data_IF_387750355090
#
_entry.id   IF_387750355090
#
_cell.length_a   1.000
_cell.length_b   1.000
_cell.length_c   1.000
_cell.angle_alpha   90.00
_cell.angle_beta   90.00
_cell.angle_gamma   90.00
#
_symmetry.space_group_name_H-M   'P 1'
#
loop_
_entity.id
_entity.type
_entity.pdbx_description
1 polymer ?
#
# COMPACT_ATOMS: atom_id res chain seq x y z
N UNK A 1 0.98 -8.63 7.50
CA UNK A 1 2.50 -7.43 7.49
C UNK A 1 3.75 -7.94 7.99
N UNK A 2 3.87 -8.21 9.00
CA UNK A 2 5.35 -9.14 9.57
C UNK A 2 6.15 -9.91 8.81
N UNK A 3 5.63 -10.68 8.00
CA UNK A 3 6.40 -11.46 7.45
C UNK A 3 7.18 -10.83 6.05
N UNK A 4 6.61 -9.53 5.44
CA UNK A 4 6.56 -8.89 4.43
C UNK A 4 7.56 -8.41 5.07
N UNK A 5 7.22 -6.91 6.62
CA UNK A 5 8.60 -6.37 6.77
C UNK A 5 9.84 -6.96 7.27
N UNK A 6 9.64 -8.77 7.66
CA UNK A 6 10.97 -9.53 7.55
C UNK A 6 11.84 -9.69 6.51
N UNK A 7 11.22 -10.09 5.81
CA UNK A 7 11.53 -10.52 3.93
C UNK A 7 12.53 -8.91 3.56
N UNK A 8 11.61 -8.03 3.68
CA UNK A 8 12.09 -6.67 3.08
C UNK A 8 13.52 -6.29 3.57
N UNK A 9 13.54 -6.62 5.43
CA UNK A 9 14.79 -6.07 6.07
C UNK A 9 15.68 -7.22 5.76
N UNK A 10 15.38 -8.36 5.77
CA UNK A 10 16.33 -9.10 5.08
C UNK A 10 17.01 -8.93 3.64
N UNK A 11 16.15 -8.79 2.71
CA UNK A 11 16.57 -8.07 0.96
C UNK A 11 17.61 -7.13 0.85
N UNK A 12 17.47 -6.00 2.11
CA UNK A 12 17.56 -4.95 2.14
C UNK A 12 19.38 -5.07 3.02
N UNK A 13 19.37 -6.08 3.98
CA UNK A 13 20.75 -6.51 4.34
C UNK A 13 21.42 -7.27 3.57
N UNK A 14 20.80 -8.12 2.51
CA UNK A 14 21.71 -8.88 1.98
C UNK A 14 22.11 -7.41 0.17
N UNK A 15 21.62 -6.64 0.14
CA UNK A 15 21.82 -6.05 -1.14
C UNK A 15 22.85 -4.67 -0.47
N UNK A 16 22.56 -4.13 0.51
CA UNK A 16 23.81 -3.98 1.24
C UNK A 16 25.20 -4.97 1.78
N UNK A 17 24.92 -5.70 1.89
CA UNK A 17 26.34 -6.75 1.87
C UNK A 17 26.84 -6.48 0.33
N UNK A 18 26.10 -6.69 -0.46
CA UNK A 18 26.60 -7.18 -1.71
C UNK A 18 26.64 -5.28 -2.64
N UNK A 19 26.85 -4.75 -2.24
CA UNK A 19 27.13 -3.36 -1.94
C UNK A 19 25.81 -2.70 -3.29
N UNK A 20 24.84 -3.23 -3.86
CA UNK A 20 23.77 -3.28 -4.62
C UNK A 20 22.94 -1.96 -4.41
N UNK A 21 23.55 -0.73 -4.65
CA UNK A 21 22.67 0.47 -4.05
C UNK A 21 20.99 0.71 -4.86
N UNK A 22 20.85 -0.01 -5.68
CA UNK A 22 19.63 0.36 -6.47
C UNK A 22 18.70 -0.67 -5.49
N UNK A 23 18.85 -1.49 -5.05
CA UNK A 23 17.98 -3.15 -4.65
C UNK A 23 18.01 -2.84 -2.83
N UNK A 24 18.86 -2.02 -2.90
CA UNK A 24 19.13 -1.53 -1.25
C UNK A 24 18.03 -0.35 -0.93
N UNK A 25 17.67 0.38 -1.99
CA UNK A 25 17.17 1.00 -1.88
C UNK A 25 15.83 1.09 -1.99
N UNK A 26 15.49 -0.07 -2.97
CA UNK A 26 14.13 -0.61 -3.53
C UNK A 26 13.68 -1.05 -2.03
N UNK A 27 14.33 -2.10 -1.68
CA UNK A 27 14.09 -3.00 -0.58
C UNK A 27 13.88 -2.25 0.52
N UNK A 28 14.03 -1.28 1.02
CA UNK A 28 13.68 0.12 2.11
C UNK A 28 12.87 0.63 1.75
N UNK A 29 12.32 0.54 0.22
CA UNK A 29 11.22 1.43 0.01
C UNK A 29 9.80 0.61 0.02
N UNK A 30 9.65 -0.67 -0.05
CA UNK A 30 8.75 -1.29 0.19
C UNK A 30 8.90 -1.93 1.58
N UNK A 31 10.05 -1.71 2.34
CA UNK A 31 10.10 -1.83 3.84
C UNK A 31 8.83 -0.94 4.86
N UNK A 32 9.34 0.21 4.04
CA UNK A 32 8.22 1.30 4.65
C UNK A 32 7.13 1.35 3.86
N UNK A 33 6.72 0.90 3.17
CA UNK A 33 5.38 0.63 2.82
C UNK A 33 4.49 -0.61 3.38
N UNK A 34 5.68 -1.36 3.59
CA UNK A 34 4.80 -2.63 4.45
C UNK A 34 4.49 -2.39 5.87
N UNK A 35 5.79 -1.63 6.38
CA UNK A 35 5.41 -0.68 7.76
C UNK A 35 4.31 0.17 8.11
N UNK A 36 4.15 0.43 6.66
CA UNK A 36 3.16 1.80 6.65
C UNK A 36 1.11 1.74 7.53
N UNK A 37 1.90 0.47 6.82
CA UNK A 37 0.16 -0.38 6.92
C UNK A 37 -0.03 -0.76 8.75
N UNK A 38 1.40 -0.60 9.58
CA UNK A 38 0.75 -1.65 10.84
C UNK A 38 1.09 -0.76 11.65
N UNK A 39 2.66 0.33 11.52
CA UNK A 39 2.80 1.36 12.60
C UNK A 39 3.45 2.35 11.90
N UNK A 40 2.41 3.31 11.55
CA UNK A 40 2.98 4.80 11.03
C UNK A 40 3.94 5.57 11.86
N UNK A 41 4.36 5.39 12.95
CA UNK A 41 5.48 6.12 13.79
C UNK A 41 6.92 5.50 13.20
N UNK A 42 7.13 4.31 12.95
CA UNK A 42 8.01 3.63 12.40
C UNK A 42 7.98 3.58 10.99
N UNK A 43 7.04 3.69 10.34
CA UNK A 43 6.99 3.73 8.41
C UNK A 43 7.98 5.30 8.45
N UNK A 44 7.44 6.72 9.32
CA UNK A 44 8.06 7.31 9.08
C UNK A 44 9.84 7.74 9.16
N UNK A 45 10.06 6.99 9.88
CA UNK A 45 11.80 6.85 10.06
C UNK A 45 12.10 5.77 9.04
N UNK A 46 11.16 4.92 8.66
CA UNK A 46 11.43 3.98 7.36
C UNK A 46 11.42 4.78 5.69
N UNK A 47 10.53 5.92 5.83
CA UNK A 47 10.24 6.37 4.86
C UNK A 47 11.68 7.56 4.57
N UNK A 48 11.73 7.90 5.57
CA UNK A 48 13.18 9.06 5.60
C UNK A 48 14.38 8.15 5.27
N UNK A 49 14.25 7.13 6.26
CA UNK A 49 15.60 6.28 5.25
C UNK A 49 15.72 6.15 4.06
N UNK A 50 14.30 5.44 3.43
CA UNK A 50 14.19 5.64 1.97
C UNK A 50 14.32 6.60 1.17
N UNK A 51 14.55 7.89 1.59
CA UNK A 51 14.48 8.79 0.60
C UNK A 51 16.00 8.95 0.70
N UNK A 52 17.03 8.75 1.86
CA UNK A 52 18.15 9.02 1.49
C UNK A 52 18.95 7.79 0.83
N UNK A 53 18.76 6.68 0.73
CA UNK A 53 18.88 6.04 -0.57
C UNK A 53 18.76 6.46 -1.51
N UNK A 54 17.30 6.96 -2.39
CA UNK A 54 17.55 7.24 -3.23
C UNK A 54 17.83 8.55 -3.33
N UNK A 55 18.55 9.03 -3.03
CA UNK A 55 19.41 10.15 -3.22
C UNK A 55 20.83 9.74 -4.33
N UNK A 56 20.67 10.27 -5.27
CA UNK A 56 21.42 10.04 -6.55
C UNK A 56 21.04 9.24 -7.64
N UNK A 57 20.10 8.60 -7.00
CA UNK A 57 19.50 7.62 -7.85
C UNK A 57 18.44 7.41 -9.04
N UNK A 58 18.35 7.38 -10.13
CA UNK A 58 17.64 7.27 -10.93
C UNK A 58 15.92 6.42 -10.94
N UNK A 59 15.70 6.38 -9.64
CA UNK A 59 14.67 5.18 -9.82
C UNK A 59 13.48 5.99 -9.39
N UNK A 60 12.76 6.12 -10.41
CA UNK A 60 11.25 6.97 -10.71
C UNK A 60 10.16 6.31 -10.10
N UNK A 61 10.21 4.77 -10.21
CA UNK A 61 9.31 3.79 -9.72
C UNK A 61 8.72 4.20 -8.16
N UNK A 62 10.22 3.69 -7.47
CA UNK A 62 10.19 3.69 -6.57
C UNK A 62 9.95 4.98 -5.43
N UNK A 63 10.47 6.25 -6.18
CA UNK A 63 10.19 7.74 -5.50
C UNK A 63 8.55 7.78 -5.48
N UNK A 64 7.99 7.38 -6.84
CA UNK A 64 6.32 7.50 -6.73
C UNK A 64 5.56 6.53 -5.19
N UNK A 65 6.58 5.13 -5.64
CA UNK A 65 6.06 3.87 -3.99
C UNK A 65 5.98 4.52 -2.73
N UNK A 66 6.99 5.63 -2.77
CA UNK A 66 7.61 6.08 -1.28
C UNK A 66 6.88 7.06 -0.94
N UNK A 67 6.26 7.70 -1.98
CA UNK A 67 4.92 8.59 -1.86
C UNK A 67 3.62 8.35 -2.07
N UNK A 68 3.88 6.54 -2.08
CA UNK A 68 2.26 6.15 -1.24
C UNK A 68 2.32 5.16 0.05
N UNK A 69 3.34 5.00 0.32
CA UNK A 69 3.88 4.41 1.12
C UNK A 69 3.68 6.07 2.55
N UNK A 70 4.10 7.28 2.10
CA UNK A 70 3.89 8.00 2.89
C UNK A 70 2.11 8.41 3.00
N UNK A 71 1.60 8.38 2.06
CA UNK A 71 -0.08 8.84 1.89
C UNK A 71 -0.75 6.80 2.94
N UNK A 72 -0.26 6.60 2.59
CA UNK A 72 -0.54 5.40 3.62
C UNK A 72 0.16 5.16 5.09
N UNK A 73 0.81 6.11 5.47
CA UNK A 73 1.03 6.58 7.16
C UNK A 73 0.11 7.29 7.60
N UNK A 74 -0.23 7.97 6.63
CA UNK A 74 -1.18 9.21 7.13
C UNK A 74 -2.41 8.57 6.67
N UNK A 75 -2.87 7.47 6.27
CA UNK A 75 -4.81 6.99 6.18
C UNK A 75 -5.22 7.33 7.54
N UNK A 76 -6.16 8.15 7.45
CA UNK A 76 -7.18 7.88 8.48
C UNK A 76 -7.21 9.41 8.47
N UNK A 77 -6.17 10.15 8.54
CA UNK A 77 -6.33 11.55 8.36
C UNK A 77 -7.27 12.54 7.64
N UNK A 78 -7.32 13.51 7.78
CA UNK A 78 -8.56 14.22 7.56
C UNK A 78 -8.45 14.87 6.19
N UNK A 79 -7.60 14.39 5.59
CA UNK A 79 -7.20 14.83 4.03
C UNK A 79 -5.84 15.11 3.09
N UNK A 80 -6.29 13.63 2.94
CA UNK A 80 -5.38 12.98 1.60
C UNK A 80 -5.69 12.96 0.29
N UNK A 81 -7.17 13.61 -0.03
CA UNK A 81 -7.69 13.63 -1.32
C UNK A 81 -6.81 14.25 -2.46
N UNK A 82 -6.46 15.54 -1.97
CA UNK A 82 -5.67 16.37 -3.11
C UNK A 82 -4.53 15.76 -3.19
N UNK A 83 -3.28 15.05 -2.58
CA UNK A 83 -2.25 14.47 -2.55
C UNK A 83 -2.00 13.43 -3.64
N UNK A 84 -3.56 12.67 -3.29
CA UNK A 84 -3.53 11.35 -4.13
C UNK A 84 -4.21 11.46 -5.27
N UNK A 85 -4.88 12.76 -5.53
CA UNK A 85 -4.72 13.20 -7.21
C UNK A 85 -3.61 13.56 -7.59
N UNK A 86 -2.72 14.10 -7.14
CA UNK A 86 -1.49 14.87 -7.79
C UNK A 86 -0.45 13.44 -7.99
N UNK A 87 -0.34 12.24 -7.20
CA UNK A 87 0.30 11.11 -6.89
C UNK A 87 -0.39 10.38 -8.09
N UNK A 88 -1.77 10.27 -8.59
CA UNK A 88 -2.14 9.80 -9.59
C UNK A 88 -2.17 10.02 -10.91
N UNK A 89 -1.65 11.78 -11.03
CA UNK A 89 -1.29 12.09 -12.74
C UNK A 89 0.01 12.36 -12.55
N UNK A 90 1.21 12.07 -11.34
CA UNK A 90 2.66 11.86 -11.27
C UNK A 90 2.57 10.52 -11.95
N UNK A 91 1.81 9.30 -11.23
CA UNK A 91 2.10 7.76 -11.97
C UNK A 91 1.39 7.73 -13.52
N UNK A 92 0.57 8.45 -13.97
CA UNK A 92 0.26 8.24 -15.28
C UNK A 92 1.08 9.41 -16.30
N UNK A 93 1.65 10.57 -15.68
CA UNK A 93 2.42 10.53 -16.40
C UNK A 93 3.94 10.36 -16.69
N UNK A 94 3.99 9.04 -15.92
CA UNK A 94 5.02 8.05 -15.92
C UNK A 94 5.11 6.96 -16.32
N UNK A 95 3.79 6.76 -17.15
CA UNK A 95 3.70 5.46 -17.78
C UNK A 95 3.59 4.08 -16.82
N UNK A 96 3.29 4.43 -15.77
CA UNK A 96 3.63 3.44 -14.49
C UNK A 96 2.35 2.95 -14.14
N UNK A 97 1.04 3.19 -14.65
CA UNK A 97 -0.55 2.74 -14.28
C UNK A 97 -0.44 1.40 -13.54
N UNK A 98 0.07 0.16 -14.17
CA UNK A 98 -0.67 -0.92 -13.76
C UNK A 98 -0.37 -1.24 -12.48
N UNK A 99 0.57 -1.07 -12.04
CA UNK A 99 1.06 -1.26 -10.62
C UNK A 99 0.77 -0.08 -9.52
N UNK A 100 1.92 1.05 -10.49
CA UNK A 100 1.39 1.91 -9.32
C UNK A 100 0.04 2.67 -8.89
N UNK A 101 -1.11 3.05 -9.77
CA UNK A 101 -2.06 2.78 -9.55
C UNK A 101 -3.28 2.63 -9.09
N UNK A 102 -3.00 0.94 -8.92
CA UNK A 102 -3.91 -0.02 -8.52
C UNK A 102 -3.09 -0.42 -6.68
N UNK A 103 -2.02 -0.05 -6.40
CA UNK A 103 -1.62 -0.09 -5.14
C UNK A 103 -2.11 1.40 -4.86
N UNK A 104 -2.17 2.55 -5.51
CA UNK A 104 -2.70 3.57 -4.91
C UNK A 104 -3.93 3.86 -4.46
N UNK A 105 -4.65 3.29 -5.28
CA UNK A 105 -6.09 2.58 -5.24
C UNK A 105 -6.42 2.11 -3.89
N UNK A 106 -5.52 0.73 -3.48
CA UNK A 106 -5.72 -0.02 -2.22
C UNK A 106 -5.60 0.50 -1.00
N UNK A 107 -4.53 1.89 -1.05
CA UNK A 107 -4.03 2.67 -0.12
C UNK A 107 -5.01 3.83 0.11
N UNK A 108 -6.20 4.14 -0.69
CA UNK A 108 -7.07 5.27 -0.74
C UNK A 108 -8.47 4.31 -0.23
N UNK A 109 -8.32 3.27 -0.57
CA UNK A 109 -9.48 2.52 -0.11
C UNK A 109 -9.20 2.34 1.14
N UNK A 110 -7.90 1.90 1.83
CA UNK A 110 -7.50 1.54 3.03
C UNK A 110 -7.64 2.62 4.07
N UNK A 111 -7.39 3.73 3.43
CA UNK A 111 -7.68 5.16 4.44
C UNK A 111 -9.60 5.58 4.52
N UNK A 112 -10.09 5.54 3.17
CA UNK A 112 -11.29 5.44 3.46
C UNK A 112 -12.25 4.30 4.74
N UNK A 113 -11.66 3.13 4.49
CA UNK A 113 -11.93 2.17 5.40
C UNK A 113 -12.09 2.57 6.75
N UNK A 114 -11.05 3.08 7.23
CA UNK A 114 -10.25 3.52 8.59
C UNK A 114 -11.27 4.50 8.73
N UNK A 115 -11.53 5.80 8.09
CA UNK A 115 -12.79 6.68 8.07
C UNK A 115 -14.00 6.03 8.32
N UNK A 116 -14.49 5.26 8.04
CA UNK A 116 -15.49 4.43 8.12
C UNK A 116 -16.60 5.05 6.64
N UNK A 117 -15.68 5.78 5.76
CA UNK A 117 -16.58 6.09 4.69
C UNK A 117 -16.74 5.54 3.69
N UNK A 118 -17.81 4.23 3.87
CA UNK A 118 -18.54 3.49 2.52
C UNK A 118 -18.31 4.10 1.11
N UNK A 119 -19.12 5.23 1.02
CA UNK A 119 -19.32 5.73 -0.20
C UNK A 119 -18.07 5.36 -1.09
N UNK A 120 -17.32 6.26 -0.26
CA UNK A 120 -15.52 6.48 -1.11
C UNK A 120 -15.14 4.89 -0.67
N UNK A 121 -14.98 4.05 0.02
CA UNK A 121 -14.81 3.17 -0.58
C UNK A 121 -15.15 2.41 -1.67
N UNK A 122 -16.62 2.65 -2.22
CA UNK A 122 -17.38 1.87 -3.15
C UNK A 122 -16.45 2.88 -4.23
N UNK A 123 -16.30 3.84 -4.30
CA UNK A 123 -15.93 4.93 -5.44
C UNK A 123 -14.10 3.70 -5.66
N UNK A 124 -13.40 3.86 -4.47
CA UNK A 124 -11.91 3.38 -4.98
C UNK A 124 -12.05 2.11 -5.37
N UNK A 125 -13.23 1.02 -5.17
CA UNK A 125 -13.14 -0.28 -5.69
C UNK A 125 -13.52 -0.45 -7.27
N UNK A 126 -14.59 1.07 -7.48
CA UNK A 126 -15.06 1.12 -9.02
C UNK A 126 -13.79 1.48 -9.58
N UNK A 127 -13.10 2.51 -8.94
CA UNK A 127 -11.41 2.81 -9.97
C UNK A 127 -10.76 1.52 -10.15
N UNK A 128 -10.31 0.73 -8.88
CA UNK A 128 -9.31 -0.49 -9.09
C UNK A 128 -10.16 -1.34 -10.00
N UNK A 129 -11.32 -1.97 -10.43
CA UNK A 129 -11.74 -2.89 -11.29
C UNK A 129 -11.53 -1.85 -12.70
N UNK A 130 -11.31 -0.56 -12.75
CA UNK A 130 -11.16 -0.18 -14.06
C UNK A 130 -9.86 -0.32 -14.61
N UNK A 131 -9.00 0.36 -13.37
CA UNK A 131 -7.58 0.35 -13.81
C UNK A 131 -7.02 -1.61 -14.13
N UNK A 132 -7.52 -2.19 -12.89
CA UNK A 132 -7.32 -3.91 -13.28
C UNK A 132 -8.00 -4.82 -14.16
N UNK A 133 -8.88 -4.22 -15.04
CA UNK A 133 -9.93 -5.29 -16.31
C UNK A 133 -8.99 -6.00 -17.19
N UNK A 134 -7.59 -5.64 -16.95
CA UNK A 134 -6.90 -6.42 -17.56
C UNK A 134 -6.23 -7.97 -16.68
N UNK A 135 -6.58 -7.79 -15.73
CA UNK A 135 -6.91 -9.11 -14.48
C UNK A 135 -5.61 -8.78 -13.76
N UNK A 136 -4.62 -8.29 -14.29
CA UNK A 136 -3.66 -7.45 -13.36
C UNK A 136 -3.49 -6.70 -12.21
N UNK A 137 -3.40 -7.48 -10.55
CA UNK A 137 -3.80 -6.61 -9.58
C UNK A 137 -5.28 -7.20 -9.29
N UNK A 138 -6.03 -7.69 -10.12
CA UNK A 138 -7.54 -7.39 -9.45
C UNK A 138 -7.64 -7.85 -8.13
N UNK A 139 -6.69 -8.62 -7.71
CA UNK A 139 -6.87 -9.48 -6.42
C UNK A 139 -6.90 -8.85 -5.08
N UNK A 140 -6.44 -7.36 -5.92
CA UNK A 140 -6.27 -5.91 -4.70
C UNK A 140 -8.17 -5.59 -4.42
N UNK A 141 -9.18 -5.45 -5.05
CA UNK A 141 -10.25 -5.61 -5.09
C UNK A 141 -10.78 -6.74 -3.94
N UNK A 142 -10.14 -8.14 -3.97
CA UNK A 142 -10.61 -8.95 -2.41
C UNK A 142 -9.98 -8.37 -1.00
N UNK A 143 -9.08 -7.66 -1.13
CA UNK A 143 -7.95 -6.92 -0.01
C UNK A 143 -9.59 -5.88 0.34
N UNK A 144 -9.74 -4.88 -0.53
CA UNK A 144 -10.64 -3.95 0.09
C UNK A 144 -11.84 -4.55 0.57
N UNK A 145 -12.13 -5.35 -0.26
CA UNK A 145 -13.64 -5.91 0.36
C UNK A 145 -13.25 -6.27 2.24
N UNK A 146 -12.15 -7.18 2.11
CA UNK A 146 -11.25 -7.74 3.70
C UNK A 146 -11.43 -6.47 4.28
N UNK A 147 -10.70 -5.65 3.81
CA UNK A 147 -10.54 -4.55 4.94
C UNK A 147 -11.45 -3.18 5.33
N UNK A 148 -12.65 -3.44 4.40
CA UNK A 148 -13.69 -2.65 4.75
C UNK A 148 -14.80 -3.54 5.47
N UNK A 149 -14.52 -4.73 5.57
CA UNK A 149 -15.20 -6.15 5.93
C UNK A 149 -16.91 -6.13 5.36
N UNK A 150 -16.77 -5.97 4.07
CA UNK A 150 -17.64 -6.04 2.75
C UNK A 150 -17.76 -7.87 2.26
N UNK A 151 -18.75 -8.30 1.76
CA UNK A 151 -18.40 -9.23 1.37
C UNK A 151 -18.26 -9.35 0.00
N UNK A 152 -17.59 -10.50 -0.46
CA UNK A 152 -17.00 -10.73 -2.07
C UNK A 152 -18.49 -10.75 -3.08
N UNK A 153 -18.43 -10.25 -4.02
CA UNK A 153 -19.40 -10.61 -5.00
C UNK A 153 -19.16 -11.89 -5.37
N UNK A 154 -17.70 -12.92 -5.41
CA UNK A 154 -18.28 -14.28 -5.59
C UNK A 154 -16.87 -14.93 -4.89
N UNK A 155 -16.21 -16.09 -5.50
CA UNK A 155 -15.19 -16.70 -5.02
C UNK A 155 -14.01 -15.87 -5.28
N UNK A 156 -12.77 -15.48 -4.40
CA UNK A 156 -12.00 -15.39 -4.70
C UNK A 156 -10.62 -15.17 -6.15
N UNK A 157 -10.70 -14.77 -6.77
CA UNK A 157 -9.51 -15.26 -8.29
C UNK A 157 -8.59 -15.82 -7.65
N UNK A 158 -7.89 -15.46 -7.38
CA UNK A 158 -6.79 -16.13 -6.00
C UNK A 158 -6.89 -17.25 -5.02
N UNK A 159 -5.88 -17.94 -4.89
CA UNK A 159 -5.21 -18.44 -3.83
C UNK A 159 -4.43 -18.09 -2.89
N UNK A 160 -5.29 -17.18 -1.84
CA UNK A 160 -4.85 -17.22 -0.24
C UNK A 160 -3.72 -18.00 0.21
N UNK A 161 -2.56 -17.44 0.99
CA UNK A 161 -1.68 -17.58 1.20
C UNK A 161 -1.88 -18.92 2.70
N UNK A 162 -3.11 -18.26 3.72
CA UNK A 162 -3.39 -19.40 4.54
C UNK A 162 -5.13 -19.40 3.70
N UNK A 163 -5.81 -19.77 4.43
CA UNK A 163 -7.19 -19.40 4.21
C UNK A 163 -8.13 -18.36 4.06
N UNK A 164 -9.14 -18.17 3.03
CA UNK A 164 -9.41 -16.94 2.83
C UNK A 164 -10.14 -15.83 4.15
N UNK A 165 -10.81 -16.80 5.10
CA UNK A 165 -11.21 -16.14 6.28
C UNK A 165 -9.99 -15.53 7.42
N UNK A 166 -8.36 -16.29 7.16
CA UNK A 166 -8.13 -15.95 8.32
C UNK A 166 -7.16 -14.49 7.21
N UNK A 167 -7.30 -14.55 6.06
CA UNK A 167 -6.64 -13.61 5.89
C UNK A 167 -7.48 -12.23 5.27
N UNK A 168 -8.51 -12.48 5.27
CA UNK A 168 -9.68 -11.57 5.41
C UNK A 168 -9.94 -10.95 6.83
N UNK A 169 -9.53 -11.88 8.11
CA UNK A 169 -9.57 -11.39 9.41
C UNK A 169 -8.16 -10.62 9.73
N UNK A 170 -7.12 -10.97 9.02
CA UNK A 170 -6.32 -9.89 8.96
C UNK A 170 -5.77 -8.31 8.20
N UNK A 171 -6.78 -8.63 7.28
CA UNK A 171 -6.85 -7.17 6.51
C UNK A 171 -8.05 -6.31 7.22
N UNK A 172 -8.75 -6.96 7.61
CA UNK A 172 -9.36 -6.18 8.57
C UNK A 172 -9.06 -5.94 9.74
N UNK A 173 -8.33 -6.52 10.51
CA UNK A 173 -7.77 -6.26 11.95
C UNK A 173 -6.76 -5.13 11.87
N UNK A 174 -5.85 -4.68 10.65
CA UNK A 174 -5.35 -3.30 10.44
C UNK A 174 -6.19 -2.02 9.94
N UNK A 175 -7.66 -1.93 9.45
CA UNK A 175 -7.91 -1.54 9.48
C UNK A 175 -8.24 -0.56 11.17
N UNK A 176 -8.97 -1.60 12.02
CA UNK A 176 -9.24 -1.88 13.45
C UNK A 176 -7.86 -0.94 14.24
N UNK A 177 -6.83 -1.72 13.95
CA UNK A 177 -5.95 -1.93 14.65
C UNK A 177 -5.63 0.06 14.25
N UNK A 178 -5.49 0.71 13.01
CA UNK A 178 -5.59 1.71 12.88
C UNK A 178 -6.65 3.08 13.34
N UNK A 179 -7.66 2.75 13.54
CA UNK A 179 -8.96 3.12 14.20
C UNK A 179 -8.58 3.18 15.43
N UNK A 180 -7.89 2.38 16.28
CA UNK A 180 -7.87 2.48 17.99
C UNK A 180 -6.72 3.69 17.97
N UNK A 181 -5.84 3.32 16.98
CA UNK A 181 -4.39 3.77 17.07
C UNK A 181 -4.72 5.68 16.93
N UNK A 182 -5.89 5.54 16.11
CA UNK A 182 -6.46 7.54 15.86
C UNK A 182 -7.33 7.38 16.71
N UNK A 183 -7.87 7.22 17.88
CA UNK A 183 -8.74 6.79 18.52
C UNK A 183 -10.17 6.68 17.88
N UNK A 184 -10.39 5.98 16.89
CA UNK A 184 -11.60 6.57 16.53
C UNK A 184 -12.65 5.05 16.43
#
# INVERSE_FOLDING_TARGET
MHRATAAYTAARTDAEQHQLSGEHAHAQTYLAFATAFTDPQVADQEIALAEQYLTGLALRANRLMLRIAALLRDAGTNDLGEQARLLRADIHTAGLDAALAATLELVMAFHHAVLGATDSVTASLTRLHEITSGGDYAYYADIVHFMAGLPLSGPSAIRWLEDDDVDRDRWHRLVRERQAHLGR
#
